data_IF_528297279229
#
_entry.id   IF_528297279229
#
_cell.length_a   1.000
_cell.length_b   1.000
_cell.length_c   1.000
_cell.angle_alpha   90.00
_cell.angle_beta   90.00
_cell.angle_gamma   90.00
#
_symmetry.space_group_name_H-M   'P 1'
#
loop_
_entity.id
_entity.type
_entity.pdbx_description
1 polymer ?
#
# COMPACT_ATOMS: atom_id res chain seq x y z
N UNK A 1 -22.26 -31.42 -36.63
CA UNK A 1 -22.52 -30.89 -35.40
C UNK A 1 -21.91 -31.34 -34.13
N UNK A 2 -20.72 -30.26 -34.08
CA UNK A 2 -19.82 -29.61 -32.66
C UNK A 2 -20.56 -28.24 -32.57
N UNK A 3 -20.97 -28.31 -31.51
CA UNK A 3 -21.64 -27.37 -30.58
C UNK A 3 -20.41 -26.13 -30.19
N UNK A 4 -20.19 -24.99 -30.75
CA UNK A 4 -19.47 -24.08 -31.01
C UNK A 4 -19.54 -23.43 -28.98
N UNK A 5 -18.82 -23.89 -27.73
CA UNK A 5 -18.55 -23.56 -26.63
C UNK A 5 -18.36 -21.66 -26.52
N UNK A 6 -19.53 -20.55 -27.26
CA UNK A 6 -18.75 -19.20 -27.12
C UNK A 6 -18.82 -18.89 -25.82
N UNK A 7 -17.68 -19.21 -24.98
CA UNK A 7 -17.21 -18.49 -23.39
C UNK A 7 -16.51 -17.41 -23.82
N UNK A 8 -17.05 -16.45 -24.48
CA UNK A 8 -16.42 -15.00 -24.71
C UNK A 8 -16.73 -13.88 -24.06
N UNK A 9 -16.52 -13.38 -22.66
CA UNK A 9 -16.00 -12.18 -22.43
C UNK A 9 -17.34 -11.50 -21.46
N UNK A 10 -17.71 -11.96 -20.50
CA UNK A 10 -18.55 -10.50 -19.68
C UNK A 10 -17.60 -9.50 -19.79
N UNK A 11 -18.84 -8.44 -20.63
CA UNK A 11 -18.30 -7.18 -20.51
C UNK A 11 -18.76 -6.66 -19.41
N UNK A 12 -18.04 -6.65 -18.40
CA UNK A 12 -18.23 -5.91 -16.88
C UNK A 12 -17.41 -4.70 -16.82
N UNK A 13 -17.55 -3.45 -17.06
CA UNK A 13 -16.81 -2.50 -17.18
C UNK A 13 -17.13 -1.53 -15.74
N UNK A 14 -16.87 -2.53 -14.39
CA UNK A 14 -16.90 -2.11 -13.26
C UNK A 14 -15.55 -1.72 -13.04
N UNK A 15 -15.44 -0.85 -11.85
CA UNK A 15 -14.29 -0.76 -10.98
C UNK A 15 -13.47 -1.83 -10.43
N UNK A 16 -12.70 -2.68 -10.76
CA UNK A 16 -11.93 -3.91 -9.68
C UNK A 16 -11.44 -3.48 -9.02
N UNK A 17 -11.52 -3.57 -8.03
CA UNK A 17 -11.52 -3.10 -6.58
C UNK A 17 -9.63 -4.62 -6.23
N UNK A 18 -9.55 -5.28 -6.93
CA UNK A 18 -8.76 -6.47 -6.80
C UNK A 18 -7.50 -5.87 -7.56
N UNK A 19 -7.75 -5.28 -8.66
CA UNK A 19 -6.55 -4.93 -9.50
C UNK A 19 -6.03 -3.66 -8.95
N UNK A 20 -7.24 -2.78 -8.49
CA UNK A 20 -6.43 -1.53 -8.16
C UNK A 20 -5.78 -1.89 -6.71
N UNK A 21 -6.18 -2.62 -5.76
CA UNK A 21 -5.46 -3.18 -4.65
C UNK A 21 -4.35 -3.90 -4.87
N UNK A 22 -3.67 -5.03 -5.40
CA UNK A 22 -2.99 -5.26 -6.33
C UNK A 22 -1.92 -3.90 -6.65
N UNK A 23 -2.00 -2.96 -7.59
CA UNK A 23 -1.28 -2.02 -7.99
C UNK A 23 -0.72 -1.09 -7.03
N UNK A 24 -1.69 -1.08 -6.01
CA UNK A 24 -1.66 0.23 -4.86
C UNK A 24 -1.21 -0.67 -3.78
N UNK A 25 -0.52 -1.98 -3.57
CA UNK A 25 -0.13 -2.69 -2.19
C UNK A 25 0.84 -2.61 -1.38
N UNK A 26 1.51 -1.73 -1.69
CA UNK A 26 2.52 -1.21 -1.08
C UNK A 26 1.68 0.56 0.07
N UNK A 27 1.68 1.33 -0.35
CA UNK A 27 0.78 2.40 0.11
C UNK A 27 -0.93 1.90 0.79
N UNK A 28 -1.17 0.57 0.23
CA UNK A 28 -2.20 0.59 1.43
C UNK A 28 -1.68 -0.19 2.06
N UNK A 29 -1.07 -1.21 1.90
CA UNK A 29 -0.58 -2.18 3.76
C UNK A 29 0.07 -1.00 4.62
N UNK A 30 0.71 -0.01 3.79
CA UNK A 30 1.56 1.04 4.83
C UNK A 30 0.02 1.66 5.40
N UNK A 31 -0.91 1.72 4.83
CA UNK A 31 -2.35 2.88 5.78
C UNK A 31 -3.12 1.50 6.31
N UNK A 32 -2.65 0.23 6.27
CA UNK A 32 -3.01 -1.17 7.49
C UNK A 32 -2.47 -0.85 8.44
N UNK A 33 -1.07 -1.04 8.45
CA UNK A 33 -0.12 -0.57 9.30
C UNK A 33 -0.66 0.30 10.26
N UNK A 34 -0.52 1.22 9.91
CA UNK A 34 -1.16 2.56 10.45
C UNK A 34 -2.67 2.69 11.66
N UNK A 35 -3.17 2.25 10.65
CA UNK A 35 -4.26 1.59 11.63
C UNK A 35 -4.53 0.63 12.38
N UNK A 36 -3.70 0.17 12.28
CA UNK A 36 -3.53 -1.55 13.27
C UNK A 36 -2.79 -1.14 14.26
N UNK A 37 -1.42 0.05 14.35
CA UNK A 37 -0.91 0.43 15.28
C UNK A 37 -1.54 1.80 16.14
N UNK A 38 -2.36 2.62 15.40
CA UNK A 38 -3.32 3.11 15.77
C UNK A 38 -4.65 2.66 16.96
N UNK A 39 -4.88 1.92 16.38
CA UNK A 39 -5.92 0.92 17.60
C UNK A 39 -4.92 0.03 18.26
N UNK A 40 -3.85 -0.38 18.03
CA UNK A 40 -3.72 -0.49 19.70
C UNK A 40 -2.34 -0.13 20.55
N UNK A 41 -2.15 1.22 19.75
CA UNK A 41 -1.03 2.40 20.84
C UNK A 41 -2.25 3.54 20.44
N UNK A 42 -2.74 4.02 21.54
CA UNK A 42 -3.59 4.97 21.13
C UNK A 42 -2.93 6.56 21.13
N UNK A 43 -1.54 6.35 21.79
CA UNK A 43 -0.34 7.32 21.63
C UNK A 43 0.02 7.35 20.40
N UNK A 44 0.15 6.34 19.06
CA UNK A 44 0.78 6.52 18.07
C UNK A 44 0.57 7.36 17.21
N UNK A 45 -0.84 7.80 16.98
CA UNK A 45 -1.01 8.94 16.35
C UNK A 45 -0.54 10.41 16.87
N UNK A 46 -0.01 10.11 18.30
CA UNK A 46 0.51 11.36 19.34
C UNK A 46 1.34 12.27 18.56
N UNK A 47 1.60 13.90 18.10
CA UNK A 47 1.87 14.22 17.08
C UNK A 47 3.48 13.89 17.42
N UNK A 48 4.23 13.76 18.73
CA UNK A 48 5.69 13.41 18.86
C UNK A 48 5.79 11.69 18.52
N UNK A 49 5.05 11.18 18.17
CA UNK A 49 5.04 10.11 17.83
C UNK A 49 5.36 9.53 16.15
N UNK A 50 4.46 10.60 15.82
CA UNK A 50 4.51 10.92 14.09
C UNK A 50 6.03 11.52 13.61
N UNK A 51 6.38 12.50 14.70
CA UNK A 51 7.73 13.08 14.18
C UNK A 51 8.43 12.06 14.22
N UNK A 52 8.93 11.54 15.22
CA UNK A 52 9.95 10.60 15.14
C UNK A 52 10.05 9.50 14.55
N UNK A 53 8.73 8.94 14.18
CA UNK A 53 8.48 7.85 12.83
C UNK A 53 9.12 8.49 11.53
N UNK A 54 8.64 10.01 10.98
CA UNK A 54 9.02 10.57 9.94
C UNK A 54 10.86 11.50 10.01
N UNK A 55 11.19 11.58 11.01
CA UNK A 55 12.12 11.76 11.02
C UNK A 55 13.37 10.36 11.36
N UNK A 56 12.88 9.11 11.58
CA UNK A 56 13.30 8.24 11.75
C UNK A 56 13.47 7.74 9.97
N UNK A 57 11.98 7.57 9.26
CA UNK A 57 12.14 7.64 7.87
C UNK A 57 13.15 8.30 6.93
N UNK A 58 13.24 9.76 7.39
CA UNK A 58 13.83 10.98 6.07
C UNK A 58 15.28 10.83 6.76
N UNK A 59 15.65 10.29 7.68
CA UNK A 59 17.24 10.20 8.20
C UNK A 59 17.72 8.59 7.28
N UNK A 60 16.63 7.51 7.10
CA UNK A 60 16.90 6.33 6.69
C UNK A 60 16.94 6.39 5.08
N UNK A 61 15.62 7.74 4.53
CA UNK A 61 15.72 7.99 3.09
C UNK A 61 17.42 8.43 2.42
N UNK A 62 17.51 9.64 3.48
CA UNK A 62 19.27 10.23 3.21
C UNK A 62 20.37 9.41 2.87
N UNK A 63 20.17 8.41 4.18
CA UNK A 63 21.67 7.17 3.72
C UNK A 63 21.40 6.49 2.81
N UNK A 64 19.89 6.21 2.45
CA UNK A 64 19.64 5.13 1.45
C UNK A 64 20.31 5.73 0.22
N UNK A 65 19.78 6.87 -0.24
CA UNK A 65 20.28 7.94 -1.44
C UNK A 65 21.84 8.26 -1.26
N UNK A 66 22.76 8.30 0.16
CA UNK A 66 24.19 7.79 0.02
C UNK A 66 25.14 6.73 -0.65
N UNK A 67 23.68 5.60 -0.40
CA UNK A 67 24.11 3.93 -0.27
C UNK A 67 24.18 3.81 -2.09
N UNK A 68 23.18 4.62 -3.05
CA UNK A 68 23.36 4.38 -4.03
C UNK A 68 24.41 4.79 -5.37
N UNK A 69 25.03 5.73 -4.25
CA UNK A 69 26.06 6.45 -5.21
C UNK A 69 27.98 5.58 -4.99
N UNK A 70 27.73 4.04 -4.16
CA UNK A 70 28.43 3.21 -3.94
C UNK A 70 28.44 2.27 -4.84
#
# INVERSE_FOLDING_TARGET
MTLQNEGGRRPGSGFDPVDFAARNSAPLFLILLVVVFALIEPKFLHPLNLLNVMRQVSISGLIAIGMTFV
#
